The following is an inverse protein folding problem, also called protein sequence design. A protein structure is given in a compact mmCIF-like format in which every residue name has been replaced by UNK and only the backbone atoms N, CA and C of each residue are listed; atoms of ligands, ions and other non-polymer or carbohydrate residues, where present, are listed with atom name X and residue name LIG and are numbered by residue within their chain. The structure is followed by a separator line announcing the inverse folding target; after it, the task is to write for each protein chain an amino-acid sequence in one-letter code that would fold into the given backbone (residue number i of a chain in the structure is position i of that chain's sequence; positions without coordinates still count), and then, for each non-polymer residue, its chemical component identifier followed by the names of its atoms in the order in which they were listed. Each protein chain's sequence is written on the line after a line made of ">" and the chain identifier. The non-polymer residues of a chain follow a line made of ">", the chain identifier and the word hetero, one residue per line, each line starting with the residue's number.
data_IF_837346111811
#
_entry.id   IF_837346111811
#
_cell.length_a   1.000
_cell.length_b   1.000
_cell.length_c   1.000
_cell.angle_alpha   90.00
_cell.angle_beta   90.00
_cell.angle_gamma   90.00
#
_symmetry.space_group_name_H-M   'P 1'
#
loop_
_entity.id
_entity.type
_entity.pdbx_description
1 polymer ?
#
# COMPACT_ATOMS: atom_id res chain seq x y z
N UNK A 1 23.10 -0.04 51.06
CA UNK A 1 22.44 0.08 49.67
C UNK A 1 23.13 -0.44 48.66
N UNK A 2 22.87 -1.89 48.44
CA UNK A 2 23.57 -2.95 47.83
C UNK A 2 22.80 -2.83 46.54
N UNK A 3 22.91 -2.64 45.47
CA UNK A 3 22.49 -2.38 44.13
C UNK A 3 21.55 -3.60 43.60
N UNK A 4 20.55 -3.67 42.52
CA UNK A 4 20.45 -5.22 42.25
C UNK A 4 20.80 -6.11 41.29
N UNK A 5 22.14 -5.26 41.46
CA UNK A 5 23.03 -6.14 40.07
C UNK A 5 24.03 -7.01 41.20
N UNK A 6 24.04 -6.50 42.51
CA UNK A 6 24.98 -7.43 43.97
C UNK A 6 24.04 -8.42 44.21
N UNK A 7 22.52 -8.51 43.78
CA UNK A 7 22.00 -9.67 44.95
C UNK A 7 21.63 -10.60 43.41
N UNK A 8 21.94 -10.21 42.24
CA UNK A 8 22.20 -11.49 41.54
C UNK A 8 22.97 -12.44 41.37
N UNK A 9 24.35 -11.87 41.71
CA UNK A 9 25.00 -12.64 41.75
C UNK A 9 25.68 -13.67 43.10
N UNK A 10 24.42 -13.14 44.20
CA UNK A 10 24.45 -13.30 45.37
C UNK A 10 23.72 -15.31 45.32
N UNK A 11 23.08 -15.19 44.52
CA UNK A 11 22.22 -16.16 45.05
C UNK A 11 22.02 -17.41 43.50
N UNK A 12 22.97 -17.38 42.52
CA UNK A 12 23.53 -18.64 41.65
C UNK A 12 24.01 -19.10 42.06
N UNK A 13 23.70 -20.23 43.30
CA UNK A 13 24.28 -21.53 43.54
C UNK A 13 24.64 -22.40 41.79
N UNK A 14 25.61 -22.98 41.57
CA UNK A 14 25.79 -23.55 40.41
C UNK A 14 24.55 -24.91 40.11
N UNK A 15 24.26 -25.50 41.58
CA UNK A 15 23.07 -25.85 41.17
C UNK A 15 21.51 -25.69 40.42
N UNK A 16 21.34 -24.01 40.79
CA UNK A 16 20.52 -23.79 40.49
C UNK A 16 20.70 -23.33 39.11
N UNK A 17 21.79 -23.00 38.60
CA UNK A 17 22.38 -22.61 36.75
C UNK A 17 22.26 -24.19 35.98
N UNK A 18 22.42 -24.86 37.07
CA UNK A 18 22.05 -26.69 36.29
C UNK A 18 20.88 -27.25 35.91
N UNK A 19 19.72 -26.56 36.86
CA UNK A 19 18.47 -26.83 37.09
C UNK A 19 17.55 -25.85 35.89
N UNK A 20 18.16 -24.56 36.15
CA UNK A 20 16.77 -23.46 35.62
C UNK A 20 17.76 -22.11 34.77
N UNK A 21 19.11 -22.90 34.09
CA UNK A 21 19.76 -21.72 33.54
C UNK A 21 18.48 -21.34 32.47
N UNK A 22 17.68 -21.72 31.92
CA UNK A 22 16.46 -21.06 31.34
C UNK A 22 16.01 -20.23 31.63
N UNK A 23 15.75 -19.89 32.72
CA UNK A 23 15.14 -18.91 33.41
C UNK A 23 15.39 -17.20 33.18
N UNK A 24 16.86 -16.88 32.88
CA UNK A 24 16.99 -15.51 32.34
C UNK A 24 16.42 -15.74 30.89
N UNK A 25 16.70 -16.51 29.83
CA UNK A 25 16.34 -16.84 28.94
C UNK A 25 15.06 -16.47 28.75
N UNK A 26 13.87 -17.05 29.24
CA UNK A 26 12.63 -17.22 29.48
C UNK A 26 12.14 -16.00 30.19
N UNK A 27 12.90 -15.12 30.82
CA UNK A 27 12.46 -13.82 31.25
C UNK A 27 12.73 -13.06 30.48
N UNK A 28 14.11 -13.00 29.61
CA UNK A 28 13.89 -11.79 28.64
C UNK A 28 13.06 -11.95 27.31
N UNK A 29 12.90 -13.47 26.83
CA UNK A 29 11.85 -13.88 25.87
C UNK A 29 10.52 -12.95 26.16
N UNK A 30 10.15 -13.37 27.73
CA UNK A 30 8.94 -13.11 28.35
C UNK A 30 8.68 -11.01 28.16
N UNK A 31 9.72 -10.65 28.57
CA UNK A 31 9.68 -8.66 28.47
C UNK A 31 9.61 -8.66 27.08
N UNK A 32 10.84 -9.24 26.26
CA UNK A 32 10.37 -8.61 24.67
C UNK A 32 8.86 -9.15 24.26
N UNK A 33 8.59 -10.17 24.37
CA UNK A 33 6.90 -10.51 24.04
C UNK A 33 6.00 -9.43 24.57
N UNK A 34 6.10 -8.60 25.50
CA UNK A 34 5.61 -7.97 26.35
C UNK A 34 6.15 -6.49 25.65
N UNK A 35 6.97 -6.22 25.21
CA UNK A 35 7.36 -5.33 24.67
C UNK A 35 6.63 -4.93 22.97
N UNK A 36 6.94 -6.11 22.24
CA UNK A 36 6.55 -6.33 21.34
C UNK A 36 4.73 -6.19 21.59
N UNK A 37 4.34 -6.90 22.43
CA UNK A 37 2.66 -6.49 22.21
C UNK A 37 2.40 -4.92 22.45
N UNK A 38 2.82 -4.44 23.29
CA UNK A 38 2.69 -2.94 23.83
C UNK A 38 2.64 -2.41 22.32
N UNK A 39 4.04 -1.90 21.53
CA UNK A 39 3.83 -2.14 20.35
C UNK A 39 2.86 -2.50 19.19
N UNK A 40 2.78 -3.38 19.17
CA UNK A 40 1.31 -3.67 18.00
C UNK A 40 0.11 -3.29 17.89
N UNK A 41 -0.28 -3.40 19.74
CA UNK A 41 -1.58 -2.72 20.17
C UNK A 41 -1.41 -1.04 20.39
N UNK A 42 -0.27 -0.87 20.31
CA UNK A 42 -0.05 0.88 20.48
C UNK A 42 -0.28 0.78 18.85
N UNK A 43 -0.28 0.32 17.46
CA UNK A 43 0.04 0.39 16.36
C UNK A 43 -1.97 0.46 15.92
N UNK A 44 -2.40 -0.20 16.81
CA UNK A 44 -4.10 -0.91 16.56
C UNK A 44 -4.61 0.23 17.27
N UNK A 45 -4.40 0.97 18.19
CA UNK A 45 -5.05 1.80 18.80
C UNK A 45 -5.12 3.14 17.97
N UNK A 46 -3.51 3.69 17.12
CA UNK A 46 -3.61 4.57 16.24
C UNK A 46 -4.63 4.14 15.32
N UNK A 47 -4.77 3.06 14.69
CA UNK A 47 -5.32 2.57 13.46
C UNK A 47 -7.03 3.21 13.51
N UNK A 48 -7.53 2.45 14.65
CA UNK A 48 -8.83 2.59 15.33
C UNK A 48 -9.37 3.98 15.21
N UNK A 49 -8.49 4.69 15.93
CA UNK A 49 -8.85 6.33 16.58
C UNK A 49 -8.65 7.37 14.88
N UNK A 50 -7.37 6.72 14.35
CA UNK A 50 -7.55 7.34 12.97
C UNK A 50 -8.90 6.71 11.88
N UNK A 51 -9.01 5.90 11.88
CA UNK A 51 -10.86 5.07 11.57
C UNK A 51 -11.94 6.22 11.97
N UNK A 52 -11.50 5.90 13.58
CA UNK A 52 -12.97 6.92 14.29
C UNK A 52 -13.20 8.55 13.92
N UNK A 53 -11.85 8.51 13.73
CA UNK A 53 -11.82 10.71 13.74
C UNK A 53 -12.51 10.75 11.97
N UNK A 54 -13.54 11.19 12.16
CA UNK A 54 -14.86 11.59 11.10
C UNK A 54 -13.21 12.66 10.02
N UNK A 55 -13.20 12.33 9.49
CA UNK A 55 -12.86 13.44 7.88
C UNK A 55 -13.06 14.73 8.35
N UNK A 56 -12.73 16.19 8.79
CA UNK A 56 -12.78 17.39 9.20
C UNK A 56 -12.06 17.57 7.71
N UNK A 57 -13.17 18.11 6.65
CA UNK A 57 -13.01 18.37 5.17
C UNK A 57 -11.27 19.40 4.97
N UNK A 58 -11.05 19.88 6.37
CA UNK A 58 -9.34 20.70 6.70
C UNK A 58 -8.41 19.87 6.21
N UNK A 59 -8.00 19.32 5.62
CA UNK A 59 -6.31 18.51 5.75
C UNK A 59 -5.74 18.69 6.56
N UNK A 60 -5.69 20.01 6.73
CA UNK A 60 -4.65 20.84 8.02
C UNK A 60 -5.12 20.74 9.28
N UNK A 61 -6.46 20.33 9.35
CA UNK A 61 -6.82 20.33 11.22
C UNK A 61 -6.86 18.31 11.37
N UNK A 62 -7.23 17.87 10.33
CA UNK A 62 -7.02 16.62 10.55
C UNK A 62 -5.40 16.20 10.67
N UNK A 63 -4.45 16.70 9.88
CA UNK A 63 -3.74 16.28 9.97
C UNK A 63 -2.82 16.50 12.00
N UNK A 64 -3.30 17.65 12.21
CA UNK A 64 -3.21 18.25 13.43
C UNK A 64 -3.77 17.25 14.80
N UNK A 65 -4.92 16.66 14.35
CA UNK A 65 -5.73 15.73 14.87
C UNK A 65 -4.91 14.32 15.38
N UNK A 66 -4.65 13.87 13.92
CA UNK A 66 -3.80 12.70 13.49
C UNK A 66 -2.24 12.75 14.63
N UNK A 67 -1.67 14.09 14.46
CA UNK A 67 -0.62 14.13 15.33
C UNK A 67 -0.40 13.88 16.62
N UNK A 68 -2.15 14.51 17.42
CA UNK A 68 -2.27 14.93 18.37
C UNK A 68 -2.42 13.55 19.28
N UNK A 69 -3.32 12.42 18.10
CA UNK A 69 -3.73 11.47 18.63
C UNK A 69 -2.11 10.40 18.94
N UNK A 70 -1.12 10.17 18.09
CA UNK A 70 -0.02 9.83 17.79
C UNK A 70 0.74 10.04 19.06
N UNK A 71 0.63 11.58 19.63
CA UNK A 71 1.54 11.88 20.55
C UNK A 71 0.86 11.22 21.84
N UNK A 72 -0.41 11.32 22.10
CA UNK A 72 -1.63 10.93 23.03
C UNK A 72 -1.43 9.37 23.69
N UNK A 73 -1.15 8.45 22.24
CA UNK A 73 -1.15 7.29 22.51
C UNK A 73 0.27 6.91 22.97
N UNK A 74 1.26 7.20 22.12
CA UNK A 74 2.57 7.19 22.59
C UNK A 74 2.62 7.86 24.01
N UNK A 75 1.82 8.75 24.61
CA UNK A 75 2.76 8.90 25.39
C UNK A 75 2.04 8.05 26.87
N UNK A 76 0.14 7.78 26.84
CA UNK A 76 -0.19 6.69 27.46
C UNK A 76 0.81 5.42 27.27
N UNK A 77 0.92 5.15 26.57
CA UNK A 77 1.63 3.66 26.20
C UNK A 77 3.29 3.53 26.46
N UNK A 78 3.99 4.23 26.43
CA UNK A 78 5.54 4.69 27.07
C UNK A 78 4.69 4.74 28.92
N UNK A 79 3.95 4.87 29.65
CA UNK A 79 3.57 4.87 31.17
C UNK A 79 3.08 3.46 31.25
N UNK A 80 2.56 2.88 30.13
CA UNK A 80 2.02 1.56 30.19
C UNK A 80 2.91 0.55 30.42
N UNK A 81 4.22 0.41 29.37
CA UNK A 81 5.90 0.25 29.40
C UNK A 81 6.06 0.51 30.46
N UNK A 82 6.19 1.66 31.40
CA UNK A 82 6.86 1.57 32.24
C UNK A 82 5.79 0.88 33.47
N UNK A 83 4.77 0.92 33.57
CA UNK A 83 4.34 -0.36 34.37
C UNK A 83 4.39 -1.26 34.45
N UNK A 84 4.61 -1.97 32.96
CA UNK A 84 4.58 -3.26 32.67
C UNK A 84 5.88 -3.56 33.32
N UNK A 85 7.38 -3.19 32.94
CA UNK A 85 8.63 -2.99 33.36
C UNK A 85 8.58 -3.09 34.94
N UNK A 86 8.11 -2.20 35.63
CA UNK A 86 7.89 -2.06 37.36
C UNK A 86 7.73 -3.53 37.82
N UNK A 87 6.48 -3.76 37.18
CA UNK A 87 5.45 -5.21 37.71
C UNK A 87 6.68 -6.39 37.23
N UNK A 88 7.10 -6.06 36.16
CA UNK A 88 8.05 -7.34 35.75
C UNK A 88 9.02 -7.69 36.66
N UNK A 89 10.10 -6.35 36.71
CA UNK A 89 11.23 -6.23 37.72
C UNK A 89 10.66 -7.21 38.86
N UNK A 90 9.30 -6.97 39.91
CA UNK A 90 8.84 -7.59 40.68
C UNK A 90 8.52 -8.79 40.70
N UNK A 91 8.00 -9.25 39.63
CA UNK A 91 7.90 -11.29 38.90
C UNK A 91 8.79 -11.55 38.96
N UNK A 92 10.47 -10.92 38.64
CA UNK A 92 11.24 -11.95 38.52
C UNK A 92 12.00 -11.98 39.77
N UNK A 93 11.84 -11.13 40.88
CA UNK A 93 12.61 -11.10 41.72
C UNK A 93 11.23 -12.32 42.67
N UNK A 94 10.12 -12.20 42.49
CA UNK A 94 9.42 -13.02 42.97
C UNK A 94 9.82 -14.76 42.22
N UNK A 95 10.10 -14.63 41.39
CA UNK A 95 10.35 -15.94 40.32
C UNK A 95 11.74 -16.78 40.74
N UNK A 96 12.28 -15.58 40.94
CA UNK A 96 14.08 -15.84 41.69
C UNK A 96 14.30 -16.76 43.29
N UNK A 97 13.24 -15.77 44.00
CA UNK A 97 13.33 -15.89 45.45
C UNK A 97 12.55 -17.08 46.06
N UNK A 98 11.11 -17.29 45.37
CA UNK A 98 10.40 -18.27 45.72
C UNK A 98 9.89 -19.61 44.85
N UNK A 99 10.20 -19.49 43.80
CA UNK A 99 10.05 -20.68 42.78
C UNK A 99 10.88 -21.19 42.19
N UNK A 100 12.16 -20.76 41.97
CA UNK A 100 13.70 -21.24 41.32
C UNK A 100 14.60 -21.07 42.57
N UNK A 101 14.18 -20.57 43.31
CA UNK A 101 15.10 -20.44 44.91
C UNK A 101 14.97 -21.89 45.45
N UNK A 102 16.35 -22.50 45.87
CA UNK A 102 16.30 -23.83 46.46
C UNK A 102 16.73 -23.23 48.11
N UNK A 103 15.90 -23.99 48.68
CA UNK A 103 16.35 -23.77 50.68
C UNK A 103 17.48 -24.11 50.79
N UNK A 104 18.22 -23.61 51.67
CA UNK A 104 19.32 -23.74 51.85
C UNK A 104 20.01 -24.77 52.56
N UNK A 105 18.71 -25.43 53.50
CA UNK A 105 18.66 -26.66 54.04
C UNK A 105 19.60 -28.04 53.09
N UNK A 106 18.21 -27.86 51.99
CA UNK A 106 18.47 -28.51 50.33
C UNK A 106 19.47 -28.34 49.62
N UNK A 107 20.19 -27.63 49.58
CA UNK A 107 21.01 -27.61 48.66
C UNK A 107 22.36 -28.53 47.81
N UNK A 108 22.47 -28.86 49.63
CA UNK A 108 23.57 -30.02 49.54
C UNK A 108 23.15 -31.81 49.38
N UNK A 109 21.69 -31.71 49.32
CA UNK A 109 20.72 -32.87 49.21
C UNK A 109 20.87 -32.94 47.16
N UNK A 110 20.50 -31.62 46.93
CA UNK A 110 20.30 -31.31 45.52
C UNK A 110 21.14 -31.55 45.06
N UNK A 111 22.31 -30.90 45.30
CA UNK A 111 23.81 -30.94 44.90
C UNK A 111 24.49 -32.75 44.57
N UNK A 112 24.01 -33.63 45.80
CA UNK A 112 24.02 -34.77 45.62
C UNK A 112 23.10 -35.78 44.27
N UNK A 113 22.57 -35.22 44.75
CA UNK A 113 21.56 -35.83 43.58
C UNK A 113 21.84 -35.65 41.91
N UNK A 114 22.01 -34.33 41.54
CA UNK A 114 23.14 -33.99 40.45
C UNK A 114 24.29 -34.74 40.48
N UNK A 115 25.22 -34.17 41.18
CA UNK A 115 26.26 -35.41 41.29
C UNK A 115 25.78 -37.00 40.78
N UNK A 116 25.24 -37.54 41.35
CA UNK A 116 24.55 -38.86 41.46
C UNK A 116 23.89 -38.89 39.60
N UNK A 117 23.24 -38.14 39.09
CA UNK A 117 22.26 -38.16 37.82
C UNK A 117 23.79 -37.99 36.90
N UNK A 118 24.91 -37.21 36.93
CA UNK A 118 25.56 -37.26 36.05
C UNK A 118 26.82 -38.43 36.19
N UNK A 119 27.21 -39.06 37.42
CA UNK A 119 27.66 -40.30 37.12
C UNK A 119 26.96 -41.48 36.56
N UNK A 120 25.54 -41.37 36.70
CA UNK A 120 25.05 -42.74 36.17
C UNK A 120 25.12 -43.23 34.86
N UNK A 121 25.23 -42.08 33.82
CA UNK A 121 25.37 -42.25 32.69
C UNK A 121 26.93 -43.00 32.26
N UNK A 122 27.65 -42.91 33.40
CA UNK A 122 29.15 -43.44 32.74
C UNK A 122 29.31 -44.34 33.95
N UNK A 123 28.71 -45.44 34.08
CA UNK A 123 28.90 -46.49 34.88
C UNK A 123 28.04 -47.65 35.20
N UNK A 124 27.62 -47.93 33.38
CA UNK A 124 27.22 -49.18 33.18
C UNK A 124 27.98 -49.79 32.29
N UNK A 125 29.34 -50.39 32.08
CA UNK A 125 30.00 -51.05 31.57
C UNK A 125 30.62 -52.11 32.20
N UNK A 126 30.40 -53.49 31.73
CA UNK A 126 30.92 -54.42 32.28
C UNK A 126 30.81 -55.44 33.03
N UNK A 127 29.73 -56.50 32.65
CA UNK A 127 29.55 -58.37 32.80
C UNK A 127 29.19 -59.13 31.75
N UNK A 128 30.07 -59.78 31.61
CA UNK A 128 30.14 -61.03 29.91
C UNK A 128 29.63 -62.34 30.92
N UNK A 129 28.75 -63.02 29.54
CA UNK A 129 27.76 -64.05 29.53
C UNK A 129 27.63 -64.66 28.13
N UNK A 130 28.73 -65.47 27.52
CA UNK A 130 28.47 -66.20 26.11
C UNK A 130 27.14 -67.12 26.13
N UNK A 131 25.95 -66.54 24.56
CA UNK A 131 25.82 -67.38 24.04
C UNK A 131 24.90 -66.54 23.03
N UNK A 132 25.10 -67.29 21.56
CA UNK A 132 24.28 -66.85 20.31
C UNK A 132 22.63 -67.40 20.75
N UNK A 133 21.91 -66.24 19.83
CA UNK A 133 20.80 -65.93 19.30
C UNK A 133 20.45 -64.87 18.83
N UNK A 134 20.39 -64.16 17.82
CA UNK A 134 20.50 -63.13 17.47
C UNK A 134 19.68 -61.90 17.97
N UNK A 135 18.69 -62.11 18.55
CA UNK A 135 18.40 -60.96 19.01
C UNK A 135 17.76 -61.46 20.41
N UNK A 136 18.15 -62.44 21.56
CA UNK A 136 17.50 -63.29 22.32
C UNK A 136 18.21 -63.23 23.59
N UNK A 137 19.59 -62.79 23.62
CA UNK A 137 20.47 -62.07 24.90
C UNK A 137 20.43 -60.58 25.31
N UNK A 138 19.39 -59.45 24.60
CA UNK A 138 20.06 -58.32 25.50
C UNK A 138 19.05 -58.16 26.35
N UNK A 139 19.60 -57.43 27.19
CA UNK A 139 18.28 -56.68 28.61
C UNK A 139 17.37 -55.86 27.51
N UNK A 140 16.90 -55.79 29.05
CA UNK A 140 15.38 -54.52 28.65
C UNK A 140 15.86 -53.49 28.43
N UNK A 141 16.59 -52.99 28.88
CA UNK A 141 17.35 -51.85 28.98
C UNK A 141 18.80 -51.55 27.78
N UNK A 142 19.39 -52.63 27.33
CA UNK A 142 19.80 -52.48 26.39
C UNK A 142 18.89 -52.12 24.97
N UNK A 143 17.80 -53.37 24.60
CA UNK A 143 17.22 -53.14 23.83
C UNK A 143 16.29 -51.77 23.79
N UNK A 144 15.91 -51.04 24.73
CA UNK A 144 15.67 -49.36 24.91
C UNK A 144 16.37 -48.77 24.05
N UNK A 145 17.53 -48.76 24.85
CA UNK A 145 19.22 -47.78 24.41
C UNK A 145 19.09 -48.12 23.24
N UNK A 146 19.28 -49.31 22.15
CA UNK A 146 19.23 -49.34 20.72
C UNK A 146 18.09 -48.44 19.90
N UNK A 147 16.71 -48.91 20.45
CA UNK A 147 15.70 -47.70 19.82
C UNK A 147 15.72 -46.66 20.12
N UNK A 148 16.33 -46.22 20.92
CA UNK A 148 16.45 -44.80 21.03
C UNK A 148 17.42 -44.54 20.31
N UNK A 149 18.51 -44.91 20.36
CA UNK A 149 19.90 -44.95 18.57
C UNK A 149 19.32 -44.90 17.63
N UNK A 150 17.95 -45.86 17.38
CA UNK A 150 18.00 -45.55 16.54
C UNK A 150 16.62 -44.62 15.58
N UNK A 151 16.06 -44.04 16.83
CA UNK A 151 15.36 -43.24 16.75
C UNK A 151 15.78 -41.35 16.77
N UNK A 152 17.09 -41.56 17.16
CA UNK A 152 17.85 -40.73 17.15
C UNK A 152 18.81 -40.45 16.23
N UNK A 153 19.04 -41.53 15.19
CA UNK A 153 19.90 -41.49 14.01
C UNK A 153 18.80 -41.47 13.06
N UNK A 154 17.73 -42.00 13.15
CA UNK A 154 16.51 -41.11 12.30
C UNK A 154 16.32 -39.78 12.59
N UNK A 155 16.03 -39.36 13.12
CA UNK A 155 16.00 -37.48 13.58
C UNK A 155 16.78 -37.25 13.59
N UNK A 156 17.92 -37.65 13.62
CA UNK A 156 19.40 -36.86 12.69
C UNK A 156 19.09 -36.72 11.00
N UNK A 157 18.50 -37.90 10.07
CA UNK A 157 18.23 -37.65 9.16
C UNK A 157 17.10 -36.98 8.67
N UNK A 158 16.35 -36.62 9.50
CA UNK A 158 15.35 -36.00 9.28
C UNK A 158 15.53 -34.60 9.29
N UNK A 159 16.18 -34.39 10.33
CA UNK A 159 16.87 -33.38 10.44
C UNK A 159 17.74 -32.77 9.45
N UNK A 160 18.55 -33.44 8.76
CA UNK A 160 19.49 -33.09 7.51
C UNK A 160 18.75 -32.99 6.13
N UNK A 161 17.56 -33.75 6.08
CA UNK A 161 16.87 -33.72 5.02
C UNK A 161 15.90 -32.14 4.79
N UNK A 162 15.27 -31.86 6.08
CA UNK A 162 14.89 -30.65 6.57
C UNK A 162 15.91 -29.50 6.62
N UNK A 163 17.08 -29.57 6.14
CA UNK A 163 18.43 -28.42 6.67
C UNK A 163 18.25 -28.07 5.16
N UNK A 164 18.33 -29.37 4.52
CA UNK A 164 18.44 -29.06 3.02
C UNK A 164 17.26 -28.57 1.63
N UNK A 165 15.98 -29.22 2.59
CA UNK A 165 14.98 -28.52 2.14
C UNK A 165 14.86 -26.99 2.40
N UNK A 166 15.71 -26.31 3.59
CA UNK A 166 15.87 -25.20 3.90
C UNK A 166 16.33 -24.08 2.87
N UNK A 167 17.55 -24.80 3.34
CA UNK A 167 18.75 -24.21 2.22
C UNK A 167 17.97 -23.85 0.74
N UNK A 168 17.39 -25.07 0.16
CA UNK A 168 16.69 -24.75 -1.16
C UNK A 168 15.32 -23.66 -1.05
N UNK A 169 14.84 -23.75 -0.18
CA UNK A 169 13.57 -22.83 0.29
C UNK A 169 14.63 -20.95 0.21
N UNK A 170 15.17 -21.08 0.47
CA UNK A 170 16.48 -19.82 0.98
C UNK A 170 16.76 -19.58 -0.32
N UNK A 171 17.19 -20.33 -1.36
CA UNK A 171 17.78 -20.26 -2.53
C UNK A 171 17.07 -19.68 -3.59
N UNK A 172 15.56 -20.33 -3.23
CA UNK A 172 14.54 -19.88 -3.80
C UNK A 172 13.51 -18.75 -3.64
N UNK A 173 13.95 -18.47 -2.27
CA UNK A 173 13.47 -16.67 -1.88
C UNK A 173 14.23 -16.01 -2.02
N UNK A 174 15.61 -15.66 -2.52
CA UNK A 174 16.82 -15.04 -2.70
C UNK A 174 15.96 -14.82 -4.30
N UNK A 175 16.26 -16.03 -5.35
CA UNK A 175 15.74 -15.79 -6.17
C UNK A 175 14.72 -15.05 -7.12
N UNK A 176 13.32 -15.26 -5.96
CA UNK A 176 12.34 -14.72 -6.18
C UNK A 176 12.55 -12.90 -5.84
N UNK A 177 13.27 -12.75 -4.98
CA UNK A 177 13.60 -11.51 -4.53
C UNK A 177 14.07 -10.62 -5.57
N UNK A 178 15.67 -11.56 -5.85
CA UNK A 178 16.25 -10.74 -7.40
C UNK A 178 14.63 -10.70 -8.41
N UNK A 179 13.67 -11.38 -8.82
CA UNK A 179 12.97 -11.11 -9.84
C UNK A 179 12.20 -9.97 -9.43
N UNK A 180 11.78 -10.21 -8.13
CA UNK A 180 10.63 -8.98 -7.79
C UNK A 180 11.66 -7.82 -8.09
N UNK A 181 13.03 -7.68 -7.85
CA UNK A 181 13.66 -6.16 -7.52
C UNK A 181 13.74 -5.56 -9.34
N UNK A 182 13.79 -6.93 -10.12
CA UNK A 182 13.97 -6.77 -11.88
C UNK A 182 12.94 -6.22 -12.16
N UNK A 183 11.81 -6.36 -11.68
CA UNK A 183 10.16 -5.80 -11.91
C UNK A 183 10.27 -5.01 -11.47
N UNK A 184 10.30 -4.55 -10.05
CA UNK A 184 10.18 -2.98 -9.97
C UNK A 184 11.05 -2.20 -10.32
N UNK A 185 12.37 -2.73 -10.98
CA UNK A 185 13.00 -2.03 -12.18
C UNK A 185 12.59 -1.63 -13.19
N UNK A 186 12.07 -2.46 -13.97
CA UNK A 186 11.08 -2.62 -14.81
C UNK A 186 10.06 -1.37 -14.92
N UNK A 187 9.09 -1.70 -13.86
CA UNK A 187 7.87 -0.74 -13.72
C UNK A 187 7.96 0.69 -13.44
N UNK A 188 9.43 1.10 -12.64
CA UNK A 188 9.92 2.55 -12.17
C UNK A 188 10.27 2.35 -13.54
N UNK A 189 10.93 2.12 -14.83
CA UNK A 189 11.11 2.32 -16.32
C UNK A 189 9.48 2.79 -16.97
N UNK A 190 8.63 2.24 -16.87
CA UNK A 190 7.47 2.47 -16.80
C UNK A 190 6.56 3.73 -16.32
N UNK A 191 6.34 3.75 -15.16
CA UNK A 191 6.57 4.96 -14.24
C UNK A 191 7.00 6.46 -14.95
N UNK A 192 8.04 6.21 -15.54
CA UNK A 192 8.72 7.39 -17.01
C UNK A 192 7.46 7.05 -17.60
N UNK A 193 6.94 6.42 -18.47
CA UNK A 193 5.97 6.53 -19.79
C UNK A 193 4.36 7.39 -18.97
N UNK A 194 4.37 7.02 -18.02
CA UNK A 194 2.95 7.96 -17.43
C UNK A 194 2.93 8.93 -16.96
N UNK A 195 4.35 9.34 -16.35
CA UNK A 195 5.19 10.61 -15.86
C UNK A 195 5.21 11.93 -17.65
N UNK A 196 5.41 11.17 -18.35
CA UNK A 196 5.83 11.76 -19.67
C UNK A 196 4.28 12.64 -20.07
N UNK A 197 3.71 13.95 -20.91
CA UNK A 197 2.80 14.34 -20.87
C UNK A 197 1.91 13.71 -22.12
N UNK A 198 0.78 13.66 -22.34
CA UNK A 198 0.27 12.50 -23.08
C UNK A 198 0.67 12.87 -24.92
N UNK A 199 0.54 14.63 -24.47
CA UNK A 199 1.10 15.37 -26.21
C UNK A 199 2.34 14.69 -26.89
N UNK A 200 3.12 13.89 -25.67
CA UNK A 200 4.51 13.33 -26.55
C UNK A 200 4.49 11.54 -26.53
N UNK A 201 3.05 10.97 -26.29
CA UNK A 201 3.20 9.69 -25.77
C UNK A 201 2.10 8.68 -26.88
N UNK A 202 1.08 9.70 -27.92
CA UNK A 202 0.34 8.67 -28.40
C UNK A 202 0.35 10.03 -29.39
N UNK A 203 0.88 9.77 -30.75
CA UNK A 203 0.67 10.24 -32.27
C UNK A 203 -1.02 9.31 -32.94
N UNK A 204 -1.30 8.21 -32.81
CA UNK A 204 -2.24 7.96 -32.84
C UNK A 204 -3.29 8.77 -32.41
N UNK A 205 -3.19 9.43 -30.86
CA UNK A 205 -4.51 10.31 -30.43
C UNK A 205 -4.63 11.30 -30.92
N UNK A 206 -3.03 12.16 -31.21
CA UNK A 206 -3.46 13.68 -31.95
C UNK A 206 -3.59 13.43 -33.31
N UNK A 207 -3.37 12.27 -33.90
CA UNK A 207 -3.40 11.95 -35.09
C UNK A 207 -5.38 12.08 -35.69
N UNK A 208 -5.96 11.09 -34.77
CA UNK A 208 -7.56 11.05 -34.28
C UNK A 208 -8.23 12.33 -33.97
N UNK A 209 -7.74 13.18 -32.94
CA UNK A 209 -7.98 14.92 -32.68
C UNK A 209 -7.53 15.47 -33.68
N UNK A 210 -6.76 15.29 -34.26
CA UNK A 210 -6.41 16.45 -35.58
C UNK A 210 -7.44 16.10 -36.83
N UNK A 211 -7.66 14.58 -36.77
CA UNK A 211 -8.63 14.10 -38.11
C UNK A 211 -10.12 14.72 -37.85
N UNK A 212 -11.05 14.63 -36.47
CA UNK A 212 -11.78 14.97 -36.22
C UNK A 212 -12.40 16.76 -36.00
N UNK A 213 -11.26 17.37 -35.64
CA UNK A 213 -10.79 18.47 -35.82
C UNK A 213 -10.86 19.34 -37.53
N UNK A 214 -9.95 18.39 -38.60
CA UNK A 214 -10.25 18.94 -40.00
C UNK A 214 -11.53 18.15 -40.65
N UNK A 215 -12.34 17.25 -39.85
CA UNK A 215 -13.82 16.87 -40.46
C UNK A 215 -14.90 17.99 -40.26
N UNK A 216 -14.55 18.49 -38.55
CA UNK A 216 -15.19 19.94 -38.14
C UNK A 216 -15.39 20.80 -38.68
N UNK A 217 -14.25 21.29 -39.40
CA UNK A 217 -13.52 22.06 -40.30
C UNK A 217 -14.51 22.46 -41.86
N UNK A 218 -14.37 20.83 -42.31
CA UNK A 218 -15.17 20.76 -43.57
C UNK A 218 -16.57 20.63 -43.51
N UNK A 219 -16.88 20.21 -42.50
CA UNK A 219 -18.41 20.43 -42.15
C UNK A 219 -18.68 22.17 -42.57
N UNK A 220 -18.09 22.72 -41.13
CA UNK A 220 -18.65 24.27 -41.44
C UNK A 220 -18.35 24.83 -42.54
N UNK A 221 -17.28 24.49 -43.62
CA UNK A 221 -17.14 25.46 -44.68
C UNK A 221 -17.74 25.03 -45.60
N UNK A 222 -18.55 23.36 -45.76
CA UNK A 222 -19.49 22.89 -46.08
C UNK A 222 -20.97 23.96 -45.87
N UNK A 223 -21.31 24.14 -44.46
CA UNK A 223 -22.48 25.02 -44.37
C UNK A 223 -22.35 26.30 -44.94
N UNK A 224 -20.52 26.90 -44.90
CA UNK A 224 -21.01 28.40 -45.29
C UNK A 224 -20.59 28.43 -46.65
N UNK A 225 -20.42 27.17 -47.71
CA UNK A 225 -20.85 27.14 -49.20
C UNK A 225 -22.58 27.01 -49.37
N UNK A 226 -23.08 26.37 -48.68
CA UNK A 226 -24.60 26.69 -48.82
C UNK A 226 -25.67 27.62 -48.33
N UNK A 227 -25.39 28.33 -47.41
CA UNK A 227 -25.61 29.77 -47.03
C UNK A 227 -25.04 30.44 -48.44
N UNK A 228 -23.67 30.86 -48.93
CA UNK A 228 -23.75 31.34 -49.81
C UNK A 228 -24.22 31.19 -50.76
N UNK A 229 -24.49 29.48 -51.59
CA UNK A 229 -25.12 29.43 -52.41
C UNK A 229 -26.80 30.11 -52.36
N UNK A 230 -27.53 30.27 -51.19
CA UNK A 230 -28.72 30.03 -50.95
C UNK A 230 -28.57 31.75 -51.14
N UNK A 231 -27.83 32.61 -50.77
CA UNK A 231 -27.98 33.82 -50.48
C UNK A 231 -27.79 34.26 -52.27
N UNK A 232 -27.07 33.71 -52.77
CA UNK A 232 -26.29 33.94 -54.31
C UNK A 232 -28.02 33.73 -54.89
N UNK A 233 -28.89 32.68 -54.43
CA UNK A 233 -30.13 32.17 -55.18
C UNK A 233 -31.16 33.32 -54.78
N UNK A 234 -31.15 33.75 -53.72
CA UNK A 234 -31.80 35.12 -53.26
C UNK A 234 -31.40 36.56 -53.73
N UNK A 235 -30.03 36.71 -54.47
CA UNK A 235 -29.95 38.01 -54.36
C UNK A 235 -30.61 37.95 -55.97
N UNK A 236 -29.95 37.15 -56.72
CA UNK A 236 -30.85 36.49 -58.02
C UNK A 236 -32.07 36.53 -58.53
N UNK A 237 -32.94 36.25 -56.81
CA UNK A 237 -34.12 36.20 -57.24
C UNK A 237 -34.83 38.17 -56.94
N UNK A 238 -34.30 38.53 -55.92
CA UNK A 238 -34.39 40.22 -55.48
C UNK A 238 -34.08 40.79 -56.73
N UNK A 239 -32.75 40.60 -57.58
CA UNK A 239 -32.76 41.16 -58.59
C UNK A 239 -33.67 40.99 -59.82
N UNK A 240 -34.48 39.90 -60.09
CA UNK A 240 -35.27 39.79 -60.82
C UNK A 240 -36.69 40.91 -60.35
N UNK A 241 -37.22 40.89 -59.27
CA UNK A 241 -38.15 41.45 -58.56
C UNK A 241 -37.72 42.67 -59.09
N UNK A 242 -36.60 43.62 -58.33
CA UNK A 242 -36.88 44.56 -58.89
C UNK A 242 -36.87 45.05 -60.01
N UNK A 243 -36.17 44.53 -61.12
CA UNK A 243 -35.99 44.60 -62.80
C UNK A 243 -37.62 44.62 -63.06
N UNK A 244 -38.57 43.77 -61.98
CA UNK A 244 -39.94 43.84 -62.93
C UNK A 244 -40.76 44.77 -62.21
N UNK A 245 -40.37 44.69 -61.09
CA UNK A 245 -40.91 46.40 -60.28
C UNK A 245 -40.87 47.56 -61.86
N UNK A 246 -39.56 47.73 -61.71
CA UNK A 246 -38.79 48.97 -62.63
C UNK A 246 -39.43 48.82 -64.12
N UNK A 247 -39.80 47.72 -64.53
CA UNK A 247 -40.67 47.46 -65.68
C UNK A 247 -42.19 47.50 -65.64
N UNK A 248 -42.59 47.47 -64.88
CA UNK A 248 -44.15 47.79 -64.46
C UNK A 248 -44.59 49.41 -64.29
N UNK A 249 -43.40 49.94 -63.29
CA UNK A 249 -43.00 51.07 -63.29
C UNK A 249 -43.10 51.99 -64.24
N UNK A 250 -41.95 51.55 -65.31
CA UNK A 250 -42.13 52.39 -66.59
C UNK A 250 -43.11 52.07 -67.42
N UNK A 251 -43.56 51.13 -67.62
CA UNK A 251 -45.26 50.45 -68.48
C UNK A 251 -45.95 51.44 -67.75
N UNK A 252 -45.91 51.90 -66.30
CA UNK A 252 -47.39 52.19 -65.54
C UNK A 252 -47.11 54.46 -66.11
N UNK A 253 -46.13 54.38 -66.48
CA UNK A 253 -45.47 55.93 -66.77
C UNK A 253 -45.55 56.06 -68.12
N UNK A 254 -45.74 55.13 -69.10
CA UNK A 254 -46.10 54.98 -70.53
C UNK A 254 -47.12 55.40 -70.60
N UNK A 255 -47.95 54.15 -69.84
CA UNK A 255 -49.87 54.42 -69.94
C UNK A 255 -50.25 55.63 -69.51
N UNK A 256 -49.76 56.12 -68.62
CA UNK A 256 -50.00 57.32 -67.98
C UNK A 256 -49.69 58.95 -68.62
N UNK A 257 -48.73 58.62 -69.49
CA UNK A 257 -48.17 59.71 -70.34
C UNK A 257 -49.29 59.19 -71.89
N UNK A 258 -49.31 58.32 -71.88
CA UNK A 258 -50.25 58.11 -73.45
C UNK A 258 -52.00 58.36 -72.74
N UNK A 259 -52.22 58.03 -71.77
CA UNK A 259 -53.36 58.10 -71.52
C UNK A 259 -53.89 59.77 -70.97
N UNK A 260 -52.81 60.99 -71.11
CA UNK A 260 -52.55 62.18 -70.62
C UNK A 260 -53.10 63.46 -71.77
N UNK A 261 -54.15 63.89 -72.51
CA UNK A 261 -54.39 64.23 -73.70
C UNK A 261 -53.33 66.01 -73.23
N UNK A 262 -52.38 66.36 -73.48
CA UNK A 262 -51.60 67.50 -73.58
C UNK A 262 -51.16 67.54 -72.21
N UNK A 263 -49.83 67.55 -71.75
CA UNK A 263 -49.21 68.46 -71.42
C UNK A 263 -48.48 69.53 -71.69
N UNK A 264 -49.61 70.48 -71.98
CA UNK A 264 -48.97 71.62 -72.79
C UNK A 264 -47.98 71.89 -71.84
N UNK A 265 -46.84 72.88 -72.78
CA UNK A 265 -45.18 73.69 -72.18
C UNK A 265 -45.94 74.34 -71.50
N UNK A 266 -47.02 75.13 -70.85
CA UNK A 266 -47.52 75.59 -69.73
C UNK A 266 -47.35 75.46 -68.48
N UNK A 267 -47.67 73.73 -68.27
CA UNK A 267 -47.51 73.50 -67.19
C UNK A 267 -45.95 73.21 -66.20
N UNK A 268 -45.16 72.87 -67.49
CA UNK A 268 -43.55 73.05 -67.37
C UNK A 268 -42.85 73.73 -66.85
N UNK A 269 -43.41 75.34 -67.59
CA UNK A 269 -43.05 76.50 -67.17
C UNK A 269 -43.84 76.55 -65.84
N UNK A 270 -44.37 76.77 -65.05
CA UNK A 270 -45.10 76.74 -63.80
C UNK A 270 -44.77 75.80 -62.54
N UNK A 271 -44.13 74.81 -62.85
CA UNK A 271 -43.40 74.30 -62.21
C UNK A 271 -41.71 74.44 -61.89
N UNK A 272 -41.40 74.98 -62.99
CA UNK A 272 -40.10 75.62 -63.04
C UNK A 272 -40.06 77.38 -62.24
N UNK A 273 -41.19 77.53 -62.35
CA UNK A 273 -41.85 78.76 -61.45
C UNK A 273 -41.46 78.53 -60.48
N UNK A 274 -42.09 77.78 -60.04
CA UNK A 274 -42.52 77.33 -58.20
C UNK A 274 -41.48 76.76 -57.85
N UNK A 275 -40.58 76.39 -58.26
CA UNK A 275 -39.13 75.62 -58.15
C UNK A 275 -37.58 76.67 -58.04
N UNK A 276 -38.33 77.89 -58.85
CA UNK A 276 -37.23 79.22 -58.83
C UNK A 276 -37.61 79.98 -57.75
N UNK A 277 -38.93 79.75 -56.71
CA UNK A 277 -38.95 80.44 -56.05
C UNK A 277 -39.15 79.50 -54.56
N UNK A 278 -37.95 79.45 -54.23
CA UNK A 278 -37.27 78.89 -53.00
C UNK A 278 -36.21 79.03 -52.83
#
# INVERSE_FOLDING_TARGET
>A
MTTPADERVAMETPAIAQLCGFVDTFLQDLNAAIDENARTVTGEIENTLHQKLESCGDKKKQARQLSAVVKGSSAYMARVQSAFARNFDKLELYMRRNIVAIPAELTSHVEKVLQTSNSSTVSTDGSSGAASDDHAGLSPAERRERALQDELAKMRLQLRELHEENQRMELEETALEQRTEQLKHVLNKLDFLETVPVTTISPLKRTAEQADALRQTMEEMEQVQAVLEDETRAFKRQKMETRDSFRNLRQRFLARTASAPGASLSNLQQLNAFLSTE
#
